data_IF_827814684021
#
_entry.id   IF_827814684021
#
_cell.length_a   1.000
_cell.length_b   1.000
_cell.length_c   1.000
_cell.angle_alpha   90.00
_cell.angle_beta   90.00
_cell.angle_gamma   90.00
#
_symmetry.space_group_name_H-M   'P 1'
#
loop_
_entity.id
_entity.type
_entity.pdbx_description
1 polymer ?
#
# COMPACT_ATOMS: atom_id res chain seq x y z
N UNK A 1 -9.53 79.87 39.93
CA UNK A 1 -10.05 79.24 38.48
C UNK A 1 -9.13 78.10 38.63
N UNK A 2 -9.62 76.98 37.70
CA UNK A 2 -9.65 75.72 37.47
C UNK A 2 -10.58 75.34 36.23
N UNK A 3 -10.63 75.53 35.24
CA UNK A 3 -11.90 74.42 33.75
C UNK A 3 -11.85 72.99 34.40
N UNK A 4 -13.24 72.46 34.78
CA UNK A 4 -13.30 71.55 34.47
C UNK A 4 -14.03 70.94 33.58
N UNK A 5 -13.04 70.33 32.17
CA UNK A 5 -13.79 69.86 31.03
C UNK A 5 -13.64 68.44 31.13
N UNK A 6 -14.72 67.99 30.40
CA UNK A 6 -15.65 66.71 30.32
C UNK A 6 -14.96 65.51 29.83
N UNK A 7 -15.52 64.42 30.20
CA UNK A 7 -15.13 63.31 29.89
C UNK A 7 -15.67 63.02 28.94
N UNK A 8 -14.61 62.37 27.83
CA UNK A 8 -14.27 61.48 26.91
C UNK A 8 -14.90 60.11 26.50
N UNK A 9 -15.85 59.78 25.98
CA UNK A 9 -17.04 59.00 25.33
C UNK A 9 -16.04 58.08 25.09
N UNK A 10 -15.37 56.55 26.10
CA UNK A 10 -14.86 55.32 25.20
C UNK A 10 -15.87 54.99 24.43
N UNK A 11 -14.93 54.96 23.16
CA UNK A 11 -15.11 53.71 21.66
C UNK A 11 -14.98 51.97 22.34
N UNK A 12 -16.38 51.40 22.57
CA UNK A 12 -16.11 50.25 22.19
C UNK A 12 -15.44 49.89 20.93
N UNK A 13 -14.10 48.80 21.42
CA UNK A 13 -13.50 48.10 20.26
C UNK A 13 -14.82 47.22 19.85
N UNK A 14 -15.36 47.56 18.65
CA UNK A 14 -16.05 46.21 17.96
C UNK A 14 -15.73 45.22 17.54
N UNK A 15 -15.64 43.69 17.72
CA UNK A 15 -14.85 42.58 16.96
C UNK A 15 -14.69 42.91 15.53
N UNK A 16 -13.91 42.40 15.06
CA UNK A 16 -13.16 42.47 13.84
C UNK A 16 -14.29 41.15 12.55
N UNK A 17 -15.25 40.88 13.14
CA UNK A 17 -16.39 40.11 12.31
C UNK A 17 -17.48 40.89 11.58
N UNK A 18 -17.39 42.44 12.03
CA UNK A 18 -18.43 43.39 11.38
C UNK A 18 -17.68 44.34 10.39
N UNK A 19 -16.48 43.87 9.31
CA UNK A 19 -16.01 44.08 8.21
C UNK A 19 -16.96 44.32 7.14
N UNK A 20 -18.55 44.51 6.71
CA UNK A 20 -18.57 44.92 5.33
C UNK A 20 -17.92 45.18 4.55
N UNK A 21 -17.35 43.69 3.56
CA UNK A 21 -16.32 43.71 2.34
C UNK A 21 -15.08 42.81 3.19
N UNK A 22 -15.63 41.17 3.07
CA UNK A 22 -15.29 40.43 3.19
C UNK A 22 -15.51 40.25 1.50
N UNK A 23 -14.02 39.75 0.65
CA UNK A 23 -13.97 39.35 -0.91
C UNK A 23 -14.87 38.14 -0.59
N UNK A 24 -16.16 37.95 -1.18
CA UNK A 24 -16.77 36.67 -1.57
C UNK A 24 -15.87 36.04 -2.36
N UNK A 25 -15.46 34.26 -2.29
CA UNK A 25 -14.78 33.59 -3.13
C UNK A 25 -15.27 33.61 -4.10
N UNK A 26 -14.96 33.69 -5.41
CA UNK A 26 -16.04 33.13 -6.14
C UNK A 26 -16.70 31.96 -6.23
N UNK A 27 -18.20 32.05 -6.38
CA UNK A 27 -18.89 30.80 -6.66
C UNK A 27 -19.49 30.03 -4.92
N UNK A 28 -18.86 30.37 -4.08
CA UNK A 28 -18.90 30.08 -2.32
C UNK A 28 -20.38 30.13 -2.27
N UNK A 29 -21.31 31.38 -2.25
CA UNK A 29 -22.59 31.44 -2.03
C UNK A 29 -23.55 30.09 -2.81
N UNK A 30 -23.19 30.34 -4.25
CA UNK A 30 -23.66 29.55 -5.20
C UNK A 30 -23.80 28.29 -5.36
N UNK A 31 -22.65 27.76 -3.98
CA UNK A 31 -22.05 26.41 -4.14
C UNK A 31 -23.11 26.11 -2.65
N UNK A 32 -23.24 26.91 -1.63
CA UNK A 32 -23.84 26.95 -0.36
C UNK A 32 -25.52 26.95 -1.13
N UNK A 33 -25.65 27.28 -1.96
CA UNK A 33 -27.06 27.39 -2.62
C UNK A 33 -27.35 26.65 -3.23
N UNK A 34 -26.32 25.71 -3.74
CA UNK A 34 -26.84 24.40 -4.46
C UNK A 34 -26.89 23.29 -3.50
N UNK A 35 -25.96 23.07 -2.02
CA UNK A 35 -25.77 22.31 -1.32
C UNK A 35 -26.90 22.12 -0.18
N UNK A 36 -27.66 23.17 -0.09
CA UNK A 36 -29.37 23.33 0.55
C UNK A 36 -29.98 22.06 0.72
N UNK A 37 -30.39 21.81 -0.71
CA UNK A 37 -31.75 20.76 -0.57
C UNK A 37 -30.97 19.60 0.00
N UNK A 38 -29.46 19.37 0.26
CA UNK A 38 -28.96 17.98 0.59
C UNK A 38 -28.80 18.01 1.97
N UNK A 39 -28.62 19.07 2.70
CA UNK A 39 -28.10 19.80 4.00
C UNK A 39 -28.29 18.83 5.47
N UNK A 40 -29.66 18.20 5.32
CA UNK A 40 -30.45 17.54 6.80
C UNK A 40 -29.40 16.00 6.02
N UNK A 41 -29.91 15.57 4.91
CA UNK A 41 -29.63 13.96 4.68
C UNK A 41 -27.73 14.16 5.03
N UNK A 42 -27.41 14.98 4.31
CA UNK A 42 -25.82 14.93 3.95
C UNK A 42 -25.26 15.06 5.59
N UNK A 43 -25.38 15.86 6.19
CA UNK A 43 -25.66 15.65 7.96
C UNK A 43 -25.90 14.21 8.74
N UNK A 44 -26.62 14.20 8.26
CA UNK A 44 -26.88 12.84 8.48
C UNK A 44 -26.22 11.93 8.32
N UNK A 45 -25.54 12.02 7.03
CA UNK A 45 -24.76 10.23 6.28
C UNK A 45 -23.29 10.72 6.82
N UNK A 46 -22.95 12.41 7.33
CA UNK A 46 -21.58 12.50 7.84
C UNK A 46 -21.43 12.13 9.18
N UNK A 47 -22.70 11.83 9.76
CA UNK A 47 -22.41 11.71 11.45
C UNK A 47 -22.10 10.30 11.56
N UNK A 48 -20.89 10.00 12.38
CA UNK A 48 -20.54 8.65 13.16
C UNK A 48 -20.78 8.52 14.24
N UNK A 49 -21.42 7.70 14.85
CA UNK A 49 -21.69 7.30 15.87
C UNK A 49 -20.53 7.86 16.87
N UNK A 50 -20.56 8.31 17.99
CA UNK A 50 -19.97 8.94 19.35
C UNK A 50 -18.91 9.82 18.68
N UNK A 51 -19.18 10.62 17.41
CA UNK A 51 -18.76 11.78 17.12
C UNK A 51 -19.37 13.19 17.54
N UNK A 52 -18.85 13.89 18.05
CA UNK A 52 -19.28 15.66 18.26
C UNK A 52 -20.25 15.64 17.41
N UNK A 53 -21.16 16.83 17.31
CA UNK A 53 -21.73 17.73 16.17
C UNK A 53 -21.16 18.28 14.82
N UNK A 54 -19.93 19.06 16.21
CA UNK A 54 -18.97 19.97 15.58
C UNK A 54 -17.92 19.25 14.41
N UNK A 55 -17.52 18.29 14.68
CA UNK A 55 -16.78 17.77 13.71
C UNK A 55 -17.66 17.71 12.72
N UNK A 56 -18.65 16.60 12.30
CA UNK A 56 -19.76 16.61 11.19
C UNK A 56 -19.57 18.22 10.90
N UNK A 57 -20.22 19.50 11.22
CA UNK A 57 -19.86 20.74 10.55
C UNK A 57 -18.72 20.84 9.90
N UNK A 58 -17.52 21.19 10.64
CA UNK A 58 -16.40 21.47 10.09
C UNK A 58 -16.03 20.04 9.42
N UNK A 59 -16.70 19.10 8.95
CA UNK A 59 -16.48 17.86 7.43
C UNK A 59 -16.94 18.52 6.31
N UNK A 60 -18.36 18.99 6.94
CA UNK A 60 -19.34 19.59 5.92
C UNK A 60 -18.77 20.96 5.21
N UNK A 61 -18.34 22.15 6.41
CA UNK A 61 -17.53 23.45 5.73
C UNK A 61 -16.53 22.75 4.92
N UNK A 62 -15.19 21.74 4.81
CA UNK A 62 -14.25 21.41 3.85
C UNK A 62 -14.86 21.28 3.02
N UNK A 63 -15.87 20.32 3.05
CA UNK A 63 -16.66 19.84 1.77
C UNK A 63 -16.94 20.77 1.00
N UNK A 64 -17.50 21.87 1.65
CA UNK A 64 -18.52 22.79 0.89
C UNK A 64 -16.96 23.98 0.44
N UNK A 65 -15.83 23.75 1.00
CA UNK A 65 -14.08 24.29 -0.05
C UNK A 65 -14.20 23.54 -1.11
N UNK A 66 -13.66 22.58 -0.82
CA UNK A 66 -13.61 21.96 -2.15
C UNK A 66 -14.42 21.67 -3.07
N UNK A 67 -15.76 21.83 -2.65
CA UNK A 67 -17.14 22.06 -3.96
C UNK A 67 -16.89 23.55 -4.26
N UNK A 68 -16.30 24.49 -3.60
CA UNK A 68 -15.75 25.63 -4.40
C UNK A 68 -14.90 25.65 -5.15
N UNK A 69 -13.70 25.33 -5.07
CA UNK A 69 -12.42 25.03 -5.62
C UNK A 69 -12.72 24.19 -7.05
N UNK A 70 -13.15 23.20 -6.75
CA UNK A 70 -13.85 22.42 -8.19
C UNK A 70 -14.69 23.26 -8.91
N UNK A 71 -15.97 23.76 -8.40
CA UNK A 71 -16.51 24.82 -9.33
C UNK A 71 -15.95 26.00 -9.73
N UNK A 72 -14.28 26.57 -9.36
CA UNK A 72 -13.80 27.36 -10.36
C UNK A 72 -12.88 26.88 -11.00
N UNK A 73 -12.68 25.86 -10.85
CA UNK A 73 -11.36 25.10 -12.08
C UNK A 73 -12.88 24.78 -13.40
N UNK A 74 -13.61 24.34 -12.93
CA UNK A 74 -14.61 24.29 -14.05
C UNK A 74 -15.55 25.08 -14.68
N UNK A 75 -15.46 26.41 -13.67
CA UNK A 75 -16.33 27.50 -14.18
C UNK A 75 -17.54 27.50 -14.80
N UNK A 76 -18.10 26.43 -13.26
CA UNK A 76 -19.41 26.18 -13.71
C UNK A 76 -20.11 25.15 -11.96
N UNK A 77 -20.97 25.63 -11.20
CA UNK A 77 -21.39 25.43 -10.04
C UNK A 77 -22.29 23.82 -10.22
N UNK A 78 -21.95 23.06 -9.98
CA UNK A 78 -22.28 21.84 -10.06
C UNK A 78 -21.68 21.03 -8.92
N UNK A 79 -22.76 20.76 -7.97
CA UNK A 79 -22.15 19.73 -6.47
C UNK A 79 -22.88 18.23 -7.00
N UNK A 80 -23.37 18.05 -7.70
CA UNK A 80 -24.23 16.50 -8.38
C UNK A 80 -22.84 15.69 -9.15
N UNK A 81 -21.66 16.61 -9.71
CA UNK A 81 -20.88 15.92 -10.99
C UNK A 81 -19.82 16.35 -9.75
N UNK A 82 -18.67 15.59 -10.05
CA UNK A 82 -17.15 15.20 -9.54
C UNK A 82 -16.21 14.99 -10.78
N UNK A 83 -16.27 15.77 -12.21
CA UNK A 83 -15.26 15.88 -12.90
C UNK A 83 -13.70 15.59 -12.51
N UNK A 84 -13.70 14.11 -13.04
CA UNK A 84 -12.32 13.54 -12.71
C UNK A 84 -11.10 14.37 -13.32
N UNK A 85 -11.19 15.50 -13.72
CA UNK A 85 -9.79 16.24 -14.59
C UNK A 85 -9.96 16.91 -13.51
N UNK A 86 -10.86 17.76 -13.59
CA UNK A 86 -10.80 18.96 -12.69
C UNK A 86 -10.33 18.53 -11.11
N UNK A 87 -10.78 17.56 -10.38
CA UNK A 87 -10.42 16.69 -9.67
C UNK A 87 -8.97 16.47 -9.25
N UNK A 88 -8.36 15.83 -10.26
CA UNK A 88 -6.86 15.84 -10.36
C UNK A 88 -5.88 16.95 -10.27
N UNK A 89 -6.24 17.85 -10.71
CA UNK A 89 -5.70 19.40 -10.83
C UNK A 89 -5.89 19.28 -9.47
N UNK A 90 -6.76 19.98 -9.00
CA UNK A 90 -7.29 20.23 -8.04
C UNK A 90 -7.01 19.61 -6.82
N UNK A 91 -6.81 17.69 -6.48
CA UNK A 91 -5.80 17.42 -5.39
C UNK A 91 -4.20 17.06 -5.74
N UNK A 92 -3.40 17.36 -6.90
CA UNK A 92 -2.70 18.07 -7.12
C UNK A 92 -1.85 19.00 -6.55
N UNK A 93 -2.42 20.16 -6.81
CA UNK A 93 -2.66 21.34 -5.94
C UNK A 93 -2.66 21.15 -4.51
N UNK A 94 -3.02 20.61 -3.80
CA UNK A 94 -3.27 20.38 -2.57
C UNK A 94 -2.03 18.93 -1.96
N UNK A 95 -1.54 18.50 -2.49
CA UNK A 95 -0.43 17.61 -2.40
C UNK A 95 0.87 18.34 -1.99
N UNK A 96 0.64 19.81 -2.79
CA UNK A 96 1.67 20.44 -2.96
C UNK A 96 1.97 20.94 -1.62
N UNK A 97 1.01 21.27 -1.12
CA UNK A 97 0.53 21.79 0.53
C UNK A 97 0.93 20.81 1.70
N UNK A 98 0.82 19.34 1.06
CA UNK A 98 1.08 18.59 1.80
C UNK A 98 0.52 17.21 1.75
N UNK A 99 1.02 16.23 1.36
CA UNK A 99 0.26 14.60 1.12
C UNK A 99 -0.98 14.41 2.17
N UNK A 100 -1.05 14.69 3.62
CA UNK A 100 -2.10 14.67 4.25
C UNK A 100 -3.23 15.04 4.08
N UNK A 101 -2.61 16.33 3.69
CA UNK A 101 -4.05 17.61 3.51
C UNK A 101 -4.54 17.22 1.74
N UNK A 102 -4.02 16.41 1.19
CA UNK A 102 -4.98 15.75 0.00
C UNK A 102 -5.43 14.47 0.08
N UNK A 103 -4.94 13.76 0.99
CA UNK A 103 -5.83 12.52 1.61
C UNK A 103 -6.44 13.36 2.36
N UNK A 104 -6.78 13.70 3.61
CA UNK A 104 -7.70 14.40 4.22
C UNK A 104 -9.39 14.39 3.01
N UNK A 105 -8.97 15.22 2.23
CA UNK A 105 -9.47 16.23 1.00
C UNK A 105 -10.18 15.19 0.16
N UNK A 106 -9.36 14.47 -0.44
CA UNK A 106 -9.87 13.06 -1.10
C UNK A 106 -10.59 12.64 -0.46
N UNK A 107 -11.10 11.81 0.52
CA UNK A 107 -11.43 11.57 1.54
C UNK A 107 -12.78 11.95 1.78
N UNK A 108 -12.78 12.91 2.05
CA UNK A 108 -14.13 13.94 2.34
C UNK A 108 -14.60 14.13 0.59
N UNK A 109 -14.13 13.99 0.00
CA UNK A 109 -15.02 13.94 -1.28
C UNK A 109 -15.47 12.73 -2.14
N UNK A 110 -14.64 11.46 -1.46
CA UNK A 110 -14.79 9.91 -1.80
C UNK A 110 -16.65 10.22 -0.99
N UNK A 111 -16.58 10.28 0.40
CA UNK A 111 -17.62 9.91 1.04
C UNK A 111 -18.77 11.01 0.72
N UNK A 112 -18.33 11.96 0.22
CA UNK A 112 -19.50 13.00 -0.26
C UNK A 112 -20.38 12.29 -1.99
N UNK A 113 -18.79 11.11 -2.44
CA UNK A 113 -19.78 10.74 -3.51
C UNK A 113 -20.42 9.45 -3.24
N UNK A 114 -19.91 8.62 -2.23
CA UNK A 114 -20.77 7.89 -1.46
C UNK A 114 -22.39 8.44 -1.20
N UNK A 115 -22.09 9.86 -0.67
CA UNK A 115 -23.86 10.10 -0.12
C UNK A 115 -24.62 10.47 -1.45
N UNK A 116 -23.80 10.90 -2.83
CA UNK A 116 -24.54 11.11 -3.92
C UNK A 116 -25.35 9.35 -5.00
N UNK A 117 -24.19 8.65 -4.27
CA UNK A 117 -24.40 7.41 -4.97
C UNK A 117 -25.67 6.89 -4.01
N UNK A 118 -25.59 6.49 -3.27
CA UNK A 118 -26.46 6.04 -2.05
C UNK A 118 -27.97 7.17 -2.41
N UNK A 119 -28.08 8.43 -2.47
CA UNK A 119 -29.00 9.17 -2.51
C UNK A 119 -29.55 8.91 -3.76
N UNK A 120 -29.19 8.19 -4.90
CA UNK A 120 -29.37 8.17 -6.20
C UNK A 120 -29.70 9.93 -6.54
N UNK A 121 -28.43 10.42 -6.15
CA UNK A 121 -28.45 12.06 -6.55
C UNK A 121 -27.34 12.62 -7.81
N UNK A 122 -26.52 11.10 -7.93
CA UNK A 122 -25.29 11.49 -8.58
C UNK A 122 -25.95 12.21 -9.79
N UNK A 123 -25.02 13.33 -10.26
CA UNK A 123 -25.75 13.95 -12.08
C UNK A 123 -24.88 13.04 -12.71
N UNK A 124 -24.16 12.27 -12.66
CA UNK A 124 -23.44 11.62 -14.02
C UNK A 124 -23.58 10.07 -14.82
N UNK A 125 -23.11 10.03 -15.31
CA UNK A 125 -22.93 8.49 -15.77
C UNK A 125 -22.77 7.55 -14.79
N UNK A 126 -23.01 6.14 -14.59
CA UNK A 126 -22.11 5.34 -13.79
C UNK A 126 -21.02 5.07 -14.00
N UNK A 127 -20.49 5.02 -15.33
CA UNK A 127 -19.15 5.24 -15.36
C UNK A 127 -17.96 6.02 -14.87
N UNK A 128 -19.14 7.42 -14.75
CA UNK A 128 -18.48 8.46 -14.52
C UNK A 128 -18.07 7.83 -13.10
N UNK A 129 -19.30 7.92 -12.28
CA UNK A 129 -19.02 7.87 -10.65
C UNK A 129 -17.82 6.62 -10.81
N UNK A 130 -18.14 5.42 -11.38
CA UNK A 130 -17.01 4.75 -11.16
C UNK A 130 -15.48 5.02 -11.18
N UNK A 131 -15.19 5.77 -12.44
CA UNK A 131 -14.04 6.38 -12.32
C UNK A 131 -13.55 7.32 -11.06
N UNK A 132 -14.94 8.42 -10.99
CA UNK A 132 -14.09 9.47 -9.89
C UNK A 132 -14.31 8.53 -8.48
N UNK A 133 -14.58 7.85 -8.46
CA UNK A 133 -15.13 7.11 -6.43
C UNK A 133 -13.51 6.46 -6.52
N UNK A 134 -12.96 5.71 -8.01
CA UNK A 134 -11.99 4.59 -7.85
C UNK A 134 -10.49 5.71 -7.76
N UNK A 135 -10.50 6.85 -8.25
CA UNK A 135 -9.84 8.13 -7.92
C UNK A 135 -9.71 8.62 -6.88
N UNK A 136 -11.12 8.61 -6.50
CA UNK A 136 -10.74 9.57 -5.11
C UNK A 136 -10.56 8.66 -4.15
N UNK A 137 -10.57 7.33 -4.27
CA UNK A 137 -9.88 6.18 -3.48
C UNK A 137 -8.42 6.07 -3.03
N UNK A 138 -8.36 5.98 -4.86
CA UNK A 138 -5.95 5.88 -4.71
C UNK A 138 -6.17 7.59 -3.72
N UNK A 139 -6.77 8.30 -4.20
CA UNK A 139 -6.22 9.57 -3.69
C UNK A 139 -6.25 9.77 -2.08
N UNK A 140 -7.47 9.13 -1.50
CA UNK A 140 -7.92 9.20 -0.17
C UNK A 140 -6.66 7.98 0.57
N UNK A 141 -5.88 7.24 -0.08
CA UNK A 141 -5.02 6.03 -0.05
C UNK A 141 -5.59 4.70 1.11
N UNK A 142 -6.79 4.92 0.37
CA UNK A 142 -7.82 3.40 0.38
C UNK A 142 -7.40 2.64 -0.58
N UNK A 143 -6.15 1.15 0.00
CA UNK A 143 -6.53 0.34 -0.28
C UNK A 143 -7.45 0.05 -1.47
N UNK A 144 -6.84 -0.20 -2.62
CA UNK A 144 -7.15 -1.09 -3.81
C UNK A 144 -7.44 -2.53 -4.17
N UNK A 145 -7.11 -2.78 -2.55
CA UNK A 145 -7.47 -4.41 -2.59
C UNK A 145 -8.76 -4.45 -2.04
N UNK A 146 -9.52 -5.90 -2.25
CA UNK A 146 -10.78 -6.22 -1.76
C UNK A 146 -10.11 -7.42 -0.71
N UNK A 147 -10.37 -7.60 -0.08
CA UNK A 147 -10.22 -8.40 0.95
C UNK A 147 -11.81 -8.91 1.56
N UNK A 148 -12.05 -9.67 1.20
CA UNK A 148 -13.69 -10.78 1.33
C UNK A 148 -13.55 -10.85 2.65
N UNK A 149 -14.50 -10.48 3.80
CA UNK A 149 -14.49 -11.86 4.97
C UNK A 149 -14.75 -13.09 4.52
N UNK A 150 -13.78 -13.83 5.19
CA UNK A 150 -13.86 -15.44 5.15
C UNK A 150 -13.72 -15.84 6.85
N UNK A 151 -14.62 -17.00 7.14
CA UNK A 151 -14.69 -17.54 8.32
C UNK A 151 -13.36 -18.11 8.67
N UNK A 152 -12.74 -18.50 9.62
CA UNK A 152 -11.24 -18.44 9.90
C UNK A 152 -11.00 -20.11 9.68
N UNK A 153 -11.79 -21.19 9.45
CA UNK A 153 -11.77 -22.51 9.39
C UNK A 153 -11.52 -22.56 7.72
N UNK A 154 -12.49 -21.67 7.38
CA UNK A 154 -12.35 -21.51 5.69
C UNK A 154 -11.37 -20.67 5.38
N UNK A 155 -10.68 -20.18 5.82
CA UNK A 155 -9.50 -19.63 5.37
C UNK A 155 -8.14 -20.12 5.79
N UNK A 156 -8.40 -20.99 7.03
CA UNK A 156 -7.12 -21.87 7.52
C UNK A 156 -6.92 -22.38 6.42
N UNK A 157 -7.82 -23.52 6.24
CA UNK A 157 -8.32 -24.49 5.03
C UNK A 157 -7.29 -24.40 3.77
N UNK A 158 -7.81 -22.96 3.36
CA UNK A 158 -7.24 -23.16 2.12
C UNK A 158 -5.87 -22.49 2.43
N UNK A 159 -5.52 -22.16 3.31
CA UNK A 159 -3.76 -21.76 3.24
C UNK A 159 -2.91 -22.62 3.50
N UNK A 160 -3.36 -23.89 4.51
CA UNK A 160 -2.64 -25.06 4.55
C UNK A 160 -2.64 -26.27 3.00
N UNK A 161 -3.04 -25.51 2.16
CA UNK A 161 -2.99 -26.41 0.85
C UNK A 161 -2.21 -24.97 0.04
N UNK A 162 -1.44 -24.12 0.91
CA UNK A 162 -0.16 -23.33 0.04
C UNK A 162 1.06 -23.48 -0.31
N UNK A 163 1.85 -23.64 -1.28
CA UNK A 163 3.13 -23.86 -1.38
C UNK A 163 3.94 -23.50 -0.28
N UNK A 164 3.76 -22.11 -0.41
CA UNK A 164 4.77 -21.35 1.16
C UNK A 164 4.33 -21.79 2.72
N UNK A 165 3.02 -22.63 2.91
CA UNK A 165 2.82 -23.23 4.23
C UNK A 165 3.95 -23.91 4.20
N UNK A 166 3.64 -25.52 3.16
CA UNK A 166 4.77 -26.29 2.82
C UNK A 166 6.31 -26.12 3.53
N UNK A 167 6.73 -24.60 2.35
CA UNK A 167 7.95 -24.44 2.49
C UNK A 167 8.69 -24.11 3.89
N UNK A 168 7.75 -23.19 4.39
CA UNK A 168 8.09 -22.91 5.78
C UNK A 168 7.89 -24.24 6.86
N UNK A 169 7.09 -25.11 7.16
CA UNK A 169 7.02 -26.34 7.58
C UNK A 169 8.31 -27.22 7.61
N UNK A 170 8.78 -27.43 6.11
CA UNK A 170 9.64 -28.11 5.83
C UNK A 170 10.84 -27.51 6.29
N UNK A 171 11.37 -26.07 6.53
CA UNK A 171 12.06 -25.20 6.93
C UNK A 171 12.09 -25.59 8.58
N UNK A 172 11.02 -25.46 9.09
CA UNK A 172 10.83 -25.33 10.59
C UNK A 172 11.63 -26.74 10.94
N UNK A 173 11.10 -27.87 10.05
CA UNK A 173 11.16 -29.20 10.52
C UNK A 173 12.84 -29.50 10.39
N UNK A 174 13.03 -28.80 9.25
CA UNK A 174 14.73 -29.25 9.41
C UNK A 174 15.56 -28.28 10.88
N UNK A 175 15.05 -26.96 11.14
CA UNK A 175 15.57 -26.61 12.23
C UNK A 175 15.44 -27.86 13.67
N UNK A 176 14.30 -28.16 13.92
CA UNK A 176 13.96 -29.14 14.70
C UNK A 176 14.42 -28.52 16.31
N UNK A 177 15.59 -29.14 16.82
CA UNK A 177 15.66 -28.76 18.55
C UNK A 177 16.78 -27.82 18.21
N UNK A 178 17.00 -27.17 17.28
CA UNK A 178 17.96 -25.56 16.96
C UNK A 178 19.33 -26.39 16.13
N UNK A 179 19.36 -24.73 15.20
CA UNK A 179 20.48 -25.14 14.33
C UNK A 179 21.30 -24.29 14.41
N UNK A 180 22.62 -24.40 14.21
CA UNK A 180 23.66 -22.93 14.48
C UNK A 180 23.36 -22.26 13.68
N UNK A 181 23.56 -21.16 13.79
CA UNK A 181 23.43 -19.71 13.62
C UNK A 181 24.48 -18.69 14.10
N UNK A 182 24.36 -17.84 13.43
CA UNK A 182 25.43 -16.22 14.36
C UNK A 182 24.79 -15.82 14.62
N UNK A 183 25.43 -15.04 15.65
CA UNK A 183 24.49 -13.99 16.41
C UNK A 183 23.53 -13.30 16.09
N UNK A 184 23.37 -12.74 15.12
CA UNK A 184 23.02 -11.91 14.20
C UNK A 184 21.37 -13.47 13.33
N UNK A 185 21.98 -14.33 13.66
CA UNK A 185 20.94 -15.39 13.14
C UNK A 185 20.78 -16.02 11.57
N UNK A 186 22.42 -15.37 11.03
CA UNK A 186 22.71 -15.79 9.86
C UNK A 186 23.27 -17.33 9.91
N UNK A 187 23.00 -17.64 8.51
CA UNK A 187 23.62 -19.48 8.28
C UNK A 187 24.35 -18.99 7.63
N UNK A 188 25.37 -20.19 7.63
CA UNK A 188 26.87 -20.35 6.79
C UNK A 188 27.38 -22.01 6.70
N UNK A 189 27.75 -21.78 6.18
CA UNK A 189 28.80 -23.30 5.47
C UNK A 189 28.14 -23.92 5.08
N UNK A 190 28.17 -25.18 5.99
CA UNK A 190 27.55 -26.89 5.33
C UNK A 190 25.90 -26.21 6.16
N UNK A 191 25.58 -25.44 6.93
CA UNK A 191 24.08 -25.49 7.91
C UNK A 191 23.43 -24.69 6.97
N UNK A 192 24.11 -23.55 5.93
CA UNK A 192 23.36 -22.76 4.74
C UNK A 192 22.64 -24.05 3.67
N UNK A 193 23.91 -24.62 3.38
CA UNK A 193 23.67 -26.11 2.26
C UNK A 193 22.64 -26.65 2.78
N UNK A 194 22.50 -27.36 4.09
CA UNK A 194 21.53 -27.94 4.74
C UNK A 194 20.02 -27.45 4.47
N UNK A 195 19.97 -26.16 5.06
CA UNK A 195 19.12 -25.26 5.30
C UNK A 195 18.97 -25.13 3.47
N UNK A 196 19.04 -24.84 2.86
CA UNK A 196 18.95 -24.97 1.15
C UNK A 196 18.14 -26.42 0.99
N UNK A 197 18.88 -27.34 1.21
CA UNK A 197 18.35 -29.09 0.82
C UNK A 197 16.91 -29.25 1.10
N UNK A 198 16.31 -28.50 2.58
CA UNK A 198 15.35 -28.39 3.49
C UNK A 198 14.10 -27.97 2.42
N UNK A 199 14.40 -27.16 1.71
CA UNK A 199 13.69 -26.38 0.24
C UNK A 199 13.56 -26.71 -0.78
N UNK A 200 14.46 -28.27 -0.80
CA UNK A 200 14.32 -28.74 -2.03
C UNK A 200 15.83 -27.85 -3.12
N UNK A 201 16.54 -27.30 -2.42
CA UNK A 201 17.65 -26.65 -3.50
C UNK A 201 18.71 -27.56 -3.23
N UNK A 202 19.26 -27.92 -4.47
CA UNK A 202 20.60 -28.32 -5.08
C UNK A 202 21.62 -27.75 -5.15
N UNK A 203 22.15 -26.86 -3.99
CA UNK A 203 22.98 -25.50 -4.25
C UNK A 203 24.55 -26.42 -3.27
N UNK A 204 26.11 -25.83 -4.10
CA UNK A 204 27.07 -26.01 -3.48
C UNK A 204 27.28 -24.45 -2.27
N UNK A 205 27.74 -24.60 -1.35
CA UNK A 205 28.31 -23.33 -0.34
C UNK A 205 29.86 -23.63 -0.44
N UNK A 206 30.41 -22.61 -1.35
CA UNK A 206 32.18 -22.18 -1.13
C UNK A 206 31.34 -20.62 -0.86
N UNK A 207 32.06 -20.11 0.97
CA UNK A 207 32.48 -18.98 0.95
C UNK A 207 33.38 -18.41 0.54
N UNK A 208 34.41 -19.03 -0.35
CA UNK A 208 35.51 -18.26 -0.89
C UNK A 208 35.16 -17.65 -2.20
N UNK A 209 34.03 -18.18 -2.99
CA UNK A 209 33.91 -18.15 -4.42
C UNK A 209 33.30 -16.57 -4.51
N UNK A 210 33.33 -15.64 -5.59
CA UNK A 210 33.03 -14.57 -6.23
C UNK A 210 31.25 -14.65 -5.71
N UNK A 211 31.00 -13.94 -5.63
CA UNK A 211 29.42 -13.50 -5.49
C UNK A 211 29.08 -13.24 -7.21
N UNK A 212 27.59 -13.93 -7.16
CA UNK A 212 27.31 -14.62 -8.66
C UNK A 212 26.59 -12.91 -8.80
N UNK A 213 26.08 -12.50 -10.12
CA UNK A 213 25.63 -11.38 -10.50
C UNK A 213 24.10 -11.80 -11.22
N UNK A 214 24.09 -12.77 -11.01
CA UNK A 214 22.57 -13.28 -11.54
C UNK A 214 22.02 -14.18 -10.52
N UNK A 215 21.67 -13.32 -9.35
CA UNK A 215 20.91 -14.12 -8.20
C UNK A 215 19.19 -14.11 -8.73
N UNK A 216 18.80 -15.39 -8.76
CA UNK A 216 17.44 -15.85 -9.40
C UNK A 216 16.86 -16.23 -7.78
N UNK A 217 15.83 -16.36 -7.93
CA UNK A 217 14.55 -16.78 -6.45
C UNK A 217 14.61 -18.26 -6.19
N UNK A 218 15.14 -19.39 -7.44
CA UNK A 218 15.68 -20.94 -7.19
C UNK A 218 16.86 -20.76 -7.68
N UNK A 219 18.21 -20.86 -7.31
CA UNK A 219 19.49 -21.35 -8.09
C UNK A 219 19.65 -22.65 -8.63
N UNK A 220 20.07 -22.75 -9.76
CA UNK A 220 20.07 -23.89 -10.59
C UNK A 220 20.48 -24.76 -9.69
N UNK A 221 20.01 -26.38 -10.22
CA UNK A 221 20.68 -27.29 -9.45
C UNK A 221 22.55 -27.30 -9.59
N UNK A 222 23.58 -27.58 -8.81
CA UNK A 222 24.60 -27.53 -8.96
C UNK A 222 25.36 -26.10 -8.44
N UNK A 223 24.75 -24.98 -8.25
CA UNK A 223 25.10 -23.54 -8.52
C UNK A 223 25.89 -23.50 -7.04
N UNK A 224 27.50 -22.81 -7.33
CA UNK A 224 28.12 -22.57 -6.45
C UNK A 224 27.80 -21.22 -5.21
N UNK A 225 27.04 -21.25 -4.39
CA UNK A 225 26.52 -19.78 -3.53
C UNK A 225 27.95 -19.55 -2.44
N UNK A 226 27.97 -18.20 -2.38
CA UNK A 226 29.18 -17.76 -1.37
C UNK A 226 28.31 -17.39 -0.07
N UNK A 227 26.97 -17.05 -0.12
CA UNK A 227 26.55 -16.48 1.23
C UNK A 227 24.90 -16.89 0.70
N UNK A 228 24.26 -16.76 1.96
CA UNK A 228 22.57 -16.60 1.87
C UNK A 228 21.88 -15.99 1.05
N UNK A 229 22.47 -14.50 1.01
CA UNK A 229 21.68 -13.56 -0.29
C UNK A 229 21.68 -13.84 -1.51
N UNK A 230 22.68 -14.96 -1.89
CA UNK A 230 22.43 -15.84 -2.88
C UNK A 230 21.31 -16.47 -3.50
N UNK A 231 20.61 -17.04 -2.21
CA UNK A 231 19.68 -17.99 -2.10
C UNK A 231 18.33 -17.28 -1.65
N UNK A 232 17.47 -16.46 -2.77
CA UNK A 232 16.32 -15.55 -2.46
C UNK A 232 15.35 -16.40 -1.57
N UNK A 233 15.29 -17.05 -2.21
CA UNK A 233 14.24 -18.45 -1.76
C UNK A 233 14.02 -18.29 -0.18
N UNK A 234 15.42 -19.15 0.24
CA UNK A 234 15.91 -19.26 1.67
C UNK A 234 15.80 -18.17 2.49
N UNK A 235 16.13 -17.14 1.69
CA UNK A 235 17.00 -15.97 2.51
C UNK A 235 14.97 -15.17 3.05
N UNK A 236 14.27 -15.46 1.93
CA UNK A 236 13.05 -14.96 2.62
C UNK A 236 12.08 -15.72 3.32
N UNK A 237 12.00 -17.30 3.15
CA UNK A 237 11.80 -17.69 4.17
C UNK A 237 12.50 -17.75 5.61
N UNK A 238 13.79 -18.05 5.82
CA UNK A 238 14.53 -17.62 6.66
C UNK A 238 14.04 -16.32 7.70
N UNK A 239 13.87 -15.11 7.31
CA UNK A 239 13.50 -13.82 7.36
C UNK A 239 11.86 -14.04 7.95
N UNK A 240 11.05 -14.86 7.00
CA UNK A 240 9.56 -14.87 7.66
C UNK A 240 9.42 -15.87 8.90
N UNK A 241 10.00 -16.60 9.09
CA UNK A 241 10.17 -17.38 10.16
C UNK A 241 10.88 -16.26 11.44
N UNK A 242 11.99 -15.28 11.43
CA UNK A 242 12.79 -14.69 11.80
C UNK A 242 10.98 -13.65 12.08
N UNK A 243 10.99 -12.88 11.29
CA UNK A 243 10.18 -11.55 11.60
C UNK A 243 8.89 -11.67 12.11
N UNK A 244 8.47 -13.04 11.89
CA UNK A 244 6.93 -13.65 12.95
C UNK A 244 6.93 -14.46 14.09
N UNK A 245 8.45 -14.12 14.37
CA UNK A 245 8.99 -14.25 15.96
C UNK A 245 8.81 -16.28 16.34
N UNK A 246 8.84 -17.10 14.87
CA UNK A 246 8.93 -18.37 14.91
C UNK A 246 10.49 -19.10 15.24
N UNK A 247 11.35 -18.38 15.05
CA UNK A 247 12.52 -18.53 15.48
C UNK A 247 13.20 -17.40 16.31
N UNK A 248 13.57 -17.89 17.60
CA UNK A 248 14.04 -17.30 18.33
C UNK A 248 15.59 -17.91 18.42
N UNK A 249 16.48 -16.17 18.23
CA UNK A 249 18.12 -16.88 18.77
C UNK A 249 18.70 -16.52 19.78
N UNK A 250 19.21 -17.36 20.15
CA UNK A 250 19.92 -17.97 21.28
C UNK A 250 20.84 -18.67 21.13
N UNK A 251 22.21 -17.28 20.41
CA UNK A 251 23.25 -17.89 20.40
C UNK A 251 24.16 -19.00 20.91
N UNK A 252 24.88 -19.99 20.53
CA UNK A 252 24.60 -19.68 19.63
C UNK A 252 23.62 -20.36 18.14
N UNK A 253 22.34 -20.60 18.68
CA UNK A 253 21.51 -21.45 17.81
C UNK A 253 20.07 -20.81 17.70
N UNK A 254 19.45 -20.99 16.44
CA UNK A 254 18.30 -20.03 16.04
C UNK A 254 17.06 -22.04 16.71
N UNK A 255 16.30 -21.35 17.54
CA UNK A 255 15.67 -22.74 17.99
C UNK A 255 13.79 -22.09 17.61
N UNK A 256 13.23 -22.91 17.35
CA UNK A 256 11.54 -22.71 17.18
C UNK A 256 10.89 -22.16 18.42
N UNK A 257 10.15 -21.46 18.30
CA UNK A 257 8.94 -21.06 19.22
C UNK A 257 7.49 -21.95 19.00
N UNK A 258 8.10 -22.68 20.37
CA UNK A 258 7.00 -23.90 20.45
C UNK A 258 5.57 -23.85 20.01
N UNK A 259 4.65 -22.90 20.51
CA UNK A 259 3.54 -21.82 20.35
C UNK A 259 3.26 -21.78 19.00
N UNK A 260 4.16 -21.10 18.10
CA UNK A 260 4.12 -20.77 16.80
C UNK A 260 4.50 -21.56 15.79
N UNK A 261 5.39 -22.10 16.14
CA UNK A 261 5.93 -23.60 15.48
C UNK A 261 4.17 -24.53 15.47
N UNK A 262 3.48 -24.81 17.06
CA UNK A 262 2.19 -25.36 16.75
C UNK A 262 1.61 -24.65 16.07
N UNK A 263 1.26 -23.82 15.91
CA UNK A 263 0.11 -23.12 15.20
C UNK A 263 0.67 -22.72 13.83
N UNK A 264 1.78 -23.16 13.38
CA UNK A 264 2.10 -23.46 11.70
C UNK A 264 1.52 -24.74 11.44
N UNK A 265 1.54 -25.49 12.26
CA UNK A 265 1.24 -27.50 12.23
C UNK A 265 -0.23 -27.53 12.12
N UNK A 266 -0.66 -26.78 13.30
CA UNK A 266 -2.27 -26.65 13.13
C UNK A 266 -2.94 -25.95 12.25
N UNK A 267 -4.15 -27.28 11.94
CA UNK A 267 -4.77 -27.16 10.93
C UNK A 267 -6.49 -26.47 11.52
N UNK A 268 -6.42 -26.29 13.05
CA UNK A 268 -7.35 -25.47 13.97
C UNK A 268 -6.59 -24.80 14.71
N UNK A 269 -7.58 -23.59 15.43
CA UNK A 269 -6.80 -23.42 16.90
C UNK A 269 -6.14 -22.05 16.41
N UNK A 270 -6.20 -21.24 17.84
CA UNK A 270 -5.88 -19.61 17.71
C UNK A 270 -4.53 -19.27 17.61
N UNK A 271 -4.59 -18.57 16.35
CA UNK A 271 -3.36 -18.14 16.04
C UNK A 271 -2.95 -19.43 14.39
N UNK A 272 -3.58 -19.99 13.80
CA UNK A 272 -2.92 -21.04 12.77
C UNK A 272 -3.08 -20.40 11.78
N UNK A 273 -4.30 -19.53 11.20
CA UNK A 273 -4.28 -18.66 10.67
C UNK A 273 -3.94 -17.69 10.33
N UNK A 274 -3.61 -16.73 11.32
CA UNK A 274 -3.07 -15.59 11.57
C UNK A 274 -1.34 -16.31 11.04
N UNK A 275 -0.53 -17.21 11.95
CA UNK A 275 0.89 -17.22 11.20
C UNK A 275 1.47 -18.19 10.12
N UNK A 276 0.35 -18.31 9.49
CA UNK A 276 0.36 -18.41 7.62
C UNK A 276 -0.16 -17.06 7.10
N UNK A 277 -0.71 -16.36 7.72
CA UNK A 277 -0.63 -15.12 7.02
C UNK A 277 0.34 -13.79 6.98
N UNK A 278 0.66 -13.71 8.18
CA UNK A 278 2.03 -13.34 8.95
C UNK A 278 3.23 -13.81 7.57
N UNK A 279 3.47 -15.09 7.55
CA UNK A 279 4.40 -15.54 6.46
C UNK A 279 4.08 -15.05 5.65
N UNK A 280 3.27 -14.78 4.47
CA UNK A 280 2.86 -14.39 3.47
C UNK A 280 2.89 -13.24 2.89
N UNK A 281 2.97 -12.40 4.36
CA UNK A 281 2.48 -11.17 4.14
C UNK A 281 4.63 -10.43 4.58
N UNK A 282 5.53 -11.21 5.27
CA UNK A 282 7.01 -10.99 4.64
C UNK A 282 7.68 -11.99 3.99
N UNK A 283 6.78 -13.00 3.18
CA UNK A 283 7.30 -13.07 1.67
C UNK A 283 7.18 -11.89 0.47
N UNK A 284 5.81 -11.44 0.40
CA UNK A 284 5.59 -10.35 -0.13
C UNK A 284 6.84 -9.15 0.08
N UNK A 285 6.15 -8.72 1.65
CA UNK A 285 7.21 -7.50 1.75
C UNK A 285 8.56 -7.46 2.03
N UNK A 286 9.35 -8.71 1.83
CA UNK A 286 11.00 -9.26 1.68
C UNK A 286 11.31 -8.83 0.33
N UNK A 287 10.52 -9.45 -0.51
CA UNK A 287 10.55 -9.54 -2.36
C UNK A 287 10.64 -8.54 -2.97
N UNK A 288 9.95 -7.62 -2.71
CA UNK A 288 9.68 -6.18 -2.44
C UNK A 288 10.65 -4.95 -2.22
N UNK A 289 10.79 -5.16 -0.75
CA UNK A 289 11.69 -4.37 -0.58
C UNK A 289 13.48 -4.67 -0.65
N UNK A 290 13.57 -6.02 -0.92
CA UNK A 290 14.94 -6.06 -1.47
C UNK A 290 15.19 -5.77 -3.01
N UNK A 291 14.02 -5.70 -3.70
CA UNK A 291 13.86 -5.50 -5.02
C UNK A 291 14.11 -3.98 -4.86
N UNK A 292 13.39 -3.39 -4.19
CA UNK A 292 13.80 -1.41 -4.06
C UNK A 292 15.46 -1.03 -3.44
N UNK A 293 15.82 -2.47 -2.87
CA UNK A 293 17.39 -2.07 -2.08
C UNK A 293 18.26 -2.12 -3.42
N UNK A 294 18.02 -2.94 -3.92
CA UNK A 294 18.69 -3.29 -5.13
C UNK A 294 19.12 -2.30 -6.12
N UNK A 295 20.16 -2.14 -6.31
CA UNK A 295 20.44 -0.53 -7.30
C UNK A 295 19.92 -0.63 -8.64
N UNK A 296 19.01 0.10 -9.29
CA UNK A 296 18.61 0.29 -10.72
C UNK A 296 17.19 -0.51 -10.39
N UNK A 297 16.62 -1.24 -9.60
CA UNK A 297 15.95 -2.19 -9.54
C UNK A 297 14.42 -1.63 -8.76
N UNK A 298 14.26 -0.24 -8.04
CA UNK A 298 13.24 0.18 -7.71
C UNK A 298 11.91 0.03 -9.02
N UNK A 299 11.53 0.85 -9.83
CA UNK A 299 11.34 0.67 -10.87
C UNK A 299 10.39 -0.81 -10.61
N UNK A 300 11.36 -1.81 -10.79
CA UNK A 300 10.40 -3.10 -11.01
C UNK A 300 10.20 -3.37 -9.65
N UNK A 301 10.18 -2.74 -8.12
CA UNK A 301 9.60 -3.51 -7.35
C UNK A 301 7.59 -2.60 -7.47
N UNK A 302 8.42 -1.29 -7.89
CA UNK A 302 7.20 0.10 -7.76
C UNK A 302 6.07 -1.04 -8.37
N UNK A 303 6.49 -1.24 -9.59
CA UNK A 303 5.64 -1.68 -11.26
C UNK A 303 4.73 -3.41 -10.49
N UNK A 304 6.13 -4.62 -10.37
CA UNK A 304 5.21 -5.39 -9.52
C UNK A 304 4.48 -5.28 -7.71
N UNK A 305 4.73 -4.11 -7.34
CA UNK A 305 3.82 -3.83 -6.12
C UNK A 305 2.53 -3.11 -7.17
N UNK A 306 2.76 -2.48 -7.77
CA UNK A 306 1.32 -1.66 -8.74
C UNK A 306 0.19 -2.93 -9.38
N UNK A 307 0.87 -3.80 -9.94
CA UNK A 307 0.30 -5.06 -10.16
C UNK A 307 -0.15 -6.11 -9.38
N UNK A 308 0.17 -6.16 -8.20
CA UNK A 308 -0.39 -7.31 -7.15
C UNK A 308 -1.59 -5.99 -5.96
N UNK A 309 -1.18 -5.18 -6.37
CA UNK A 309 -2.13 -4.48 -5.68
C UNK A 309 -3.65 -4.70 -6.72
N UNK A 310 -3.39 -4.17 -8.07
CA UNK A 310 -4.29 -4.65 -9.03
C UNK A 310 -4.87 -5.77 -8.97
N UNK A 311 -3.79 -6.89 -8.64
CA UNK A 311 -4.52 -8.32 -8.98
C UNK A 311 -5.31 -8.97 -7.79
N UNK A 312 -5.06 -8.08 -6.56
CA UNK A 312 -6.44 -8.20 -5.37
C UNK A 312 -7.17 -7.31 -5.21
N UNK A 313 -7.78 -6.43 -6.33
CA UNK A 313 -9.17 -5.55 -6.52
C UNK A 313 -10.18 -6.46 -7.17
N UNK A 314 -11.02 -5.88 -7.09
CA UNK A 314 -12.40 -6.41 -7.75
C UNK A 314 -12.47 -6.03 -9.30
N UNK A 315 -11.35 -5.87 -10.30
CA UNK A 315 -11.05 -5.85 -11.22
C UNK A 315 -9.59 -6.39 -11.61
N UNK A 316 -9.33 -7.74 -11.54
CA UNK A 316 -7.69 -8.11 -11.67
C UNK A 316 -7.79 -8.28 -13.26
N UNK A 317 -6.41 -7.61 -13.08
CA UNK A 317 -6.01 -6.99 -14.87
C UNK A 317 -5.43 -8.68 -15.82
N UNK A 318 -6.16 -7.90 -16.67
CA UNK A 318 -5.64 -9.17 -18.04
C UNK A 318 -4.28 -9.47 -17.75
N UNK A 319 -3.55 -10.83 -17.64
CA UNK A 319 -2.31 -11.22 -18.07
C UNK A 319 -1.65 -10.78 -19.43
N UNK A 320 -2.02 -10.53 -20.46
CA UNK A 320 -1.78 -10.02 -21.99
C UNK A 320 -1.16 -8.87 -21.70
N UNK A 321 -2.21 -7.58 -21.11
CA UNK A 321 -2.10 -6.17 -20.98
C UNK A 321 -1.22 -6.10 -19.60
N UNK A 322 -0.98 -6.77 -18.71
CA UNK A 322 -0.04 -6.20 -17.58
C UNK A 322 1.22 -6.45 -17.77
N UNK A 323 1.44 -7.44 -18.79
CA UNK A 323 2.97 -7.94 -18.88
C UNK A 323 3.33 -7.61 -20.33
N UNK A 324 2.68 -7.19 -20.99
CA UNK A 324 2.91 -6.29 -22.65
C UNK A 324 3.29 -5.43 -22.63
N UNK A 325 5.05 -5.18 -23.36
CA UNK A 325 5.62 -3.90 -23.14
C UNK A 325 4.66 -3.38 -24.62
N UNK A 326 4.63 -1.70 -23.92
CA UNK A 326 3.48 -1.01 -25.07
C UNK A 326 4.62 -0.59 -26.26
N UNK A 327 3.55 -0.58 -27.48
CA UNK A 327 4.22 -0.27 -28.67
C UNK A 327 4.32 1.31 -28.82
N UNK A 328 4.50 1.75 -29.96
CA UNK A 328 4.72 3.23 -30.22
C UNK A 328 3.19 3.69 -30.32
N UNK A 329 2.67 2.63 -31.07
CA UNK A 329 1.08 3.15 -31.42
C UNK A 329 0.30 2.87 -30.10
N UNK A 330 0.83 2.28 -28.84
CA UNK A 330 -0.08 1.72 -27.54
C UNK A 330 0.09 3.67 -26.89
N UNK A 331 1.04 4.17 -27.14
CA UNK A 331 2.29 5.18 -26.09
C UNK A 331 1.75 6.71 -26.61
N UNK A 332 1.09 7.58 -26.15
CA UNK A 332 1.69 9.06 -26.56
C UNK A 332 2.42 9.75 -27.12
N UNK A 333 3.53 10.12 -28.40
CA UNK A 333 4.52 10.57 -29.12
C UNK A 333 5.40 10.70 -27.80
N UNK A 334 5.19 11.75 -26.49
CA UNK A 334 5.52 12.58 -25.65
C UNK A 334 6.85 11.27 -24.52
N UNK A 335 5.13 10.05 -24.36
CA UNK A 335 5.98 8.63 -23.89
C UNK A 335 7.16 7.87 -24.46
N UNK A 336 7.33 8.01 -25.83
CA UNK A 336 7.57 6.70 -26.46
C UNK A 336 9.22 6.33 -26.37
N UNK A 337 9.90 7.73 -25.69
CA UNK A 337 11.37 7.22 -24.72
C UNK A 337 11.11 6.35 -23.70
N UNK A 338 9.87 5.91 -23.19
CA UNK A 338 9.89 4.91 -21.91
C UNK A 338 9.38 3.32 -22.94
N UNK A 339 9.39 3.34 -23.33
CA UNK A 339 9.52 1.95 -24.43
C UNK A 339 10.73 0.76 -23.74
N UNK A 340 11.86 1.70 -24.22
CA UNK A 340 13.30 1.26 -24.10
C UNK A 340 13.47 0.79 -22.60
N UNK A 341 13.07 1.14 -21.67
CA UNK A 341 12.99 1.01 -20.24
C UNK A 341 11.71 0.16 -20.21
N UNK A 342 11.01 -0.11 -20.74
CA UNK A 342 9.46 -1.05 -20.04
C UNK A 342 10.35 -2.01 -20.88
N UNK A 343 10.96 -2.47 -22.15
CA UNK A 343 11.26 -4.19 -22.78
C UNK A 343 12.62 -4.28 -21.13
N UNK A 344 12.92 -3.87 -20.36
CA UNK A 344 14.41 -4.32 -19.91
C UNK A 344 13.49 -4.53 -18.33
N UNK A 345 12.12 -3.47 -17.75
CA UNK A 345 11.38 -3.88 -16.42
C UNK A 345 11.00 -4.90 -16.67
N UNK A 346 9.69 -4.83 -17.72
CA UNK A 346 8.71 -5.86 -17.88
C UNK A 346 9.24 -6.84 -17.51
N UNK A 347 9.86 -7.76 -18.60
CA UNK A 347 10.47 -9.14 -18.13
C UNK A 347 10.72 -9.42 -16.75
N UNK A 348 11.35 -8.36 -15.92
CA UNK A 348 11.75 -8.56 -14.97
C UNK A 348 10.37 -8.36 -13.66
N UNK A 349 9.64 -7.51 -14.06
CA UNK A 349 8.27 -7.83 -13.54
C UNK A 349 7.34 -9.18 -12.99
N UNK A 350 7.61 -9.69 -14.60
CA UNK A 350 7.51 -11.30 -14.88
C UNK A 350 8.30 -12.12 -14.01
N UNK A 351 9.12 -11.97 -14.23
CA UNK A 351 10.39 -12.79 -13.08
C UNK A 351 10.02 -13.11 -11.75
N UNK A 352 9.08 -11.74 -10.85
CA UNK A 352 9.20 -11.81 -9.61
C UNK A 352 7.80 -12.22 -9.26
N UNK A 353 7.15 -11.93 -10.07
CA UNK A 353 5.29 -11.87 -10.07
C UNK A 353 5.68 -13.77 -10.11
N UNK A 354 6.16 -14.39 -11.43
CA UNK A 354 6.43 -15.97 -11.46
C UNK A 354 7.03 -16.77 -10.36
N UNK A 355 7.95 -15.86 -9.07
CA UNK A 355 8.43 -16.21 -8.47
C UNK A 355 7.49 -16.26 -6.88
N UNK A 356 6.14 -15.12 -6.98
CA UNK A 356 4.91 -15.20 -6.04
C UNK A 356 4.04 -16.88 -6.47
N UNK A 357 4.18 -16.41 -7.53
CA UNK A 357 3.42 -17.85 -8.29
C UNK A 357 3.58 -19.26 -8.08
N UNK A 358 5.12 -19.44 -7.78
CA UNK A 358 5.14 -20.55 -7.35
C UNK A 358 5.26 -20.87 -6.04
N UNK A 359 5.51 -19.54 -5.15
CA UNK A 359 4.42 -20.13 -3.56
C UNK A 359 3.32 -20.22 -3.34
N UNK A 360 2.66 -20.00 -4.35
CA UNK A 360 0.69 -19.58 -4.73
C UNK A 360 0.52 -18.64 -3.72
N UNK A 361 1.31 -17.33 -4.05
CA UNK A 361 0.99 -16.09 -3.38
C UNK A 361 -0.13 -15.27 -4.48
N UNK A 362 0.38 -16.08 -5.79
CA UNK A 362 -0.09 -15.08 -6.94
C UNK A 362 -0.56 -16.31 -7.80
N UNK A 363 -1.93 -16.13 -8.58
CA UNK A 363 -2.29 -17.00 -10.03
C UNK A 363 -2.29 -16.31 -10.99
N UNK A 364 -1.00 -16.65 -11.86
CA UNK A 364 -1.10 -15.86 -13.26
C UNK A 364 -1.60 -16.91 -14.70
N UNK A 365 -2.89 -16.68 -14.53
CA UNK A 365 -3.71 -17.28 -16.04
C UNK A 365 -4.08 -16.46 -17.02
N UNK A 366 -5.24 -16.30 -17.13
CA UNK A 366 -5.70 -14.84 -18.60
C UNK A 366 -6.00 -13.79 -17.50
N UNK A 367 -6.13 -13.58 -16.08
CA UNK A 367 -6.09 -12.96 -15.04
C UNK A 367 -4.93 -12.97 -14.45
N UNK A 368 -4.01 -11.87 -13.79
CA UNK A 368 -3.09 -11.92 -12.86
C UNK A 368 -3.94 -11.34 -11.50
N UNK A 369 -4.37 -12.77 -10.49
CA UNK A 369 -4.78 -12.36 -9.02
C UNK A 369 -4.01 -13.17 -8.00
N UNK A 370 -4.77 -12.38 -6.90
CA UNK A 370 -3.53 -12.65 -5.74
C UNK A 370 -5.25 -13.26 -4.70
N UNK A 371 -4.78 -14.75 -4.34
CA UNK A 371 -5.88 -15.42 -3.69
C UNK A 371 -6.84 -14.75 -2.39
N UNK A 372 -7.89 -15.12 -2.39
CA UNK A 372 -8.28 -13.78 -1.79
C UNK A 372 -8.09 -13.80 -0.04
N UNK A 373 -7.64 -15.03 0.28
CA UNK A 373 -7.03 -15.41 1.97
C UNK A 373 -5.81 -14.84 1.98
N UNK A 374 -5.08 -14.53 1.04
CA UNK A 374 -4.02 -13.13 0.91
C UNK A 374 -3.85 -12.10 0.97
N UNK A 375 -4.77 -11.57 0.39
CA UNK A 375 -5.60 -10.40 -0.23
C UNK A 375 -5.03 -9.41 1.23
N UNK A 376 -5.47 -9.55 2.86
CA UNK A 376 -5.01 -8.86 3.66
C UNK A 376 -3.92 -8.93 4.23
N UNK A 377 -3.06 -9.87 3.64
CA UNK A 377 -1.55 -10.17 4.05
C UNK A 377 -1.19 -9.60 2.92
N UNK A 378 -1.14 -9.08 1.74
CA UNK A 378 -0.88 -8.33 0.81
C UNK A 378 -0.60 -6.80 0.97
N UNK A 379 -1.78 -6.43 1.56
CA UNK A 379 -2.31 -5.34 1.89
C UNK A 379 -1.51 -4.44 3.27
N UNK A 380 -1.28 -5.67 4.24
CA UNK A 380 -0.16 -5.65 5.21
C UNK A 380 1.05 -5.11 4.94
N UNK A 381 1.68 -5.87 3.64
CA UNK A 381 3.12 -5.87 3.11
C UNK A 381 3.04 -4.16 2.43
N UNK A 382 2.26 -4.03 1.60
CA UNK A 382 2.20 -3.02 0.59
C UNK A 382 2.07 -1.80 1.84
N UNK A 383 1.64 -1.96 2.75
CA UNK A 383 2.18 -0.68 3.64
C UNK A 383 3.32 -0.52 4.52
N UNK A 384 4.24 -1.46 4.36
CA UNK A 384 5.35 -2.35 5.29
C UNK A 384 6.25 -1.20 4.08
N UNK A 385 6.27 -1.95 2.33
CA UNK A 385 6.94 -1.56 1.68
C UNK A 385 6.82 0.21 1.21
N UNK A 386 5.52 0.39 1.55
CA UNK A 386 5.15 2.39 1.47
C UNK A 386 5.85 3.06 2.50
N UNK A 387 5.76 2.56 3.93
CA UNK A 387 6.31 3.07 5.48
C UNK A 387 7.83 2.96 5.09
N UNK A 388 8.70 1.69 4.25
CA UNK A 388 10.40 1.79 4.08
C UNK A 388 10.51 2.42 3.42
N UNK A 389 9.85 3.09 2.19
CA UNK A 389 10.45 4.03 1.22
C UNK A 389 10.09 5.50 1.70
N UNK A 390 8.98 5.85 2.98
CA UNK A 390 9.15 6.92 3.32
C UNK A 390 10.29 7.40 4.48
N UNK A 391 10.24 6.09 5.32
CA UNK A 391 11.63 6.03 6.21
C UNK A 391 13.02 6.51 5.10
N UNK A 392 13.19 6.00 4.06
CA UNK A 392 14.88 5.95 3.41
C UNK A 392 14.40 7.35 2.75
N UNK A 393 13.41 8.35 2.46
CA UNK A 393 13.46 9.77 1.99
C UNK A 393 13.71 10.08 3.14
N UNK A 394 12.98 10.62 4.20
CA UNK A 394 13.21 11.15 5.25
C UNK A 394 15.08 11.10 5.99
N UNK A 395 15.32 9.95 6.24
CA UNK A 395 17.06 9.40 6.24
C UNK A 395 17.61 10.54 5.96
N UNK A 396 17.17 10.66 3.98
CA UNK A 396 18.20 11.02 2.77
C UNK A 396 18.22 12.75 3.32
N UNK A 397 16.72 13.37 3.38
CA UNK A 397 16.98 14.45 3.92
C UNK A 397 17.81 14.88 5.14
N UNK A 398 17.22 14.24 5.90
CA UNK A 398 18.34 14.44 7.20
C UNK A 398 19.93 14.46 6.73
N UNK A 399 20.54 13.84 6.35
CA UNK A 399 22.02 13.35 6.04
C UNK A 399 22.28 14.36 4.51
N UNK A 400 21.56 15.05 3.89
CA UNK A 400 22.03 16.01 3.31
C UNK A 400 22.02 17.31 3.92
N UNK A 401 20.70 17.70 4.99
CA UNK A 401 21.41 18.87 5.80
C UNK A 401 22.38 19.12 6.46
N UNK A 402 22.60 17.59 6.91
CA UNK A 402 23.94 17.88 7.77
C UNK A 402 25.43 17.81 7.32
N UNK A 403 25.62 17.70 5.79
CA UNK A 403 26.46 18.20 4.81
C UNK A 403 26.40 19.76 4.11
N UNK A 404 25.10 20.62 4.50
CA UNK A 404 25.76 22.02 4.31
C UNK A 404 25.56 23.10 5.49
#
# INVERSE_FOLDING_TARGET
>A
MASRKPAKKKQSQGHPARRDGASSVPFETEVRQALQPFKSSLFRHFQEEGHPASETRAAIEGLTTLLTVHAQRRNMVDVTTLDPKALGEQLGHLSSLGNDVAVASASILKHYLTFLGTTANFGGSVDDFKQTFEFLSRMAGDSPIVAPFMEDEEANAALESMPFVFAARELLAWVGEGQPSSASGVLSGQTLQDAAGALGLMVTVDESAEPNAAVSWEPADGTVVSSLAEIPRLSAYWDALIGTAMLTYQAPNATPTAALAEALQGSTGAGSRLVKELIAEVLFSHVLINTLETEGKATIAEMTAGVLSSAASATAPRTEFALQVPTVDDLPQEQHHLIASLEIVVPQVEALLRSFEREGLVVIDEHITVPEVLRTALERALAKVSDHVLKAEADGEQAGSAQA
#
